data_IF_061620201923
#
_entry.id   IF_061620201923
#
_cell.length_a   1.000
_cell.length_b   1.000
_cell.length_c   1.000
_cell.angle_alpha   90.00
_cell.angle_beta   90.00
_cell.angle_gamma   90.00
#
_symmetry.space_group_name_H-M   'P 1'
#
loop_
_entity.id
_entity.type
_entity.pdbx_description
1 polymer ?
#
# COMPACT_ATOMS: atom_id res chain seq x y z
N UNK A 1 7.23 9.47 -1.94
CA UNK A 1 7.02 8.52 -0.76
C UNK A 1 7.35 9.15 0.37
N UNK A 2 9.45 9.01 0.31
CA UNK A 2 9.91 9.98 1.53
C UNK A 2 9.19 11.11 2.47
N UNK A 3 9.17 12.10 1.41
CA UNK A 3 8.26 13.40 1.88
C UNK A 3 6.67 12.99 2.58
N UNK A 4 6.23 12.37 2.08
CA UNK A 4 4.74 11.85 2.66
C UNK A 4 5.59 10.74 4.27
N UNK A 5 6.22 10.29 4.26
CA UNK A 5 6.69 9.42 5.36
C UNK A 5 7.60 10.31 6.86
N UNK A 6 7.72 11.38 5.76
CA UNK A 6 8.24 12.03 7.12
C UNK A 6 7.27 13.73 7.86
N UNK A 7 6.33 13.31 6.50
CA UNK A 7 5.09 13.87 7.45
C UNK A 7 4.22 13.35 8.46
N UNK A 8 3.97 12.58 7.93
CA UNK A 8 3.68 11.16 9.03
C UNK A 8 4.26 10.94 10.38
N UNK A 9 5.80 11.37 10.15
CA UNK A 9 6.41 11.13 11.24
C UNK A 9 5.81 12.42 12.15
N UNK A 10 6.15 13.46 11.64
CA UNK A 10 5.63 14.64 12.36
C UNK A 10 4.71 14.37 13.26
N UNK A 11 3.46 14.71 12.05
CA UNK A 11 1.79 14.09 12.51
C UNK A 11 1.95 13.26 13.78
N UNK A 12 2.54 12.03 13.75
CA UNK A 12 2.15 11.01 14.51
C UNK A 12 3.05 11.71 15.92
N UNK A 13 4.37 12.19 16.07
CA UNK A 13 5.20 12.98 17.11
C UNK A 13 4.24 13.68 17.98
N UNK A 14 2.77 15.13 16.78
CA UNK A 14 2.72 15.92 17.30
C UNK A 14 1.36 15.21 17.98
N UNK A 15 0.86 13.81 17.17
CA UNK A 15 -0.16 13.32 18.28
C UNK A 15 0.12 12.77 19.20
N UNK A 16 0.98 11.91 19.22
CA UNK A 16 1.25 11.42 20.48
C UNK A 16 1.70 12.25 22.27
N UNK A 17 1.94 13.59 21.50
CA UNK A 17 1.68 14.68 22.82
C UNK A 17 0.34 15.06 23.04
N UNK A 18 -0.36 14.85 22.26
CA UNK A 18 -2.22 15.19 22.48
C UNK A 18 -3.07 14.47 23.14
N UNK A 19 -2.85 13.37 23.84
CA UNK A 19 -2.97 12.01 24.03
C UNK A 19 -2.98 12.39 25.70
N UNK A 20 -4.59 12.65 26.42
CA UNK A 20 -5.00 12.82 27.77
C UNK A 20 -4.05 12.29 28.70
N UNK A 21 -4.15 11.15 28.56
CA UNK A 21 -3.15 10.13 29.90
C UNK A 21 -1.40 10.58 29.91
N UNK A 22 -0.81 11.88 29.09
CA UNK A 22 0.20 11.41 28.58
C UNK A 22 0.77 13.27 29.46
N UNK A 23 -0.37 13.67 29.79
CA UNK A 23 -0.53 14.77 31.04
C UNK A 23 0.41 14.09 32.26
N UNK A 24 1.51 14.43 32.55
CA UNK A 24 2.27 14.13 33.94
C UNK A 24 1.57 14.48 35.00
N UNK A 25 0.85 15.91 34.45
CA UNK A 25 0.24 16.48 35.37
C UNK A 25 -0.85 15.99 36.21
N UNK A 26 -1.42 14.87 35.93
CA UNK A 26 -2.57 14.49 36.49
C UNK A 26 -1.80 13.02 37.50
N UNK A 27 -0.50 12.80 37.58
CA UNK A 27 -0.41 12.25 38.99
C UNK A 27 -0.19 12.92 39.84
N UNK A 28 -1.40 12.45 41.06
CA UNK A 28 -1.81 12.85 42.10
C UNK A 28 -0.28 12.76 43.20
N UNK A 29 0.37 13.68 43.56
CA UNK A 29 0.88 13.88 44.44
C UNK A 29 1.04 12.65 45.99
N UNK A 30 -0.46 12.00 45.91
CA UNK A 30 -0.75 10.94 46.64
C UNK A 30 -0.34 9.71 46.76
N UNK A 31 0.74 9.40 45.58
CA UNK A 31 1.19 8.16 45.64
C UNK A 31 2.53 7.96 45.86
N UNK A 32 2.76 8.70 46.81
CA UNK A 32 4.36 8.40 47.46
C UNK A 32 4.72 7.31 47.62
N UNK A 33 4.28 6.76 48.12
CA UNK A 33 4.12 5.06 48.98
C UNK A 33 5.26 4.27 47.93
N UNK A 34 4.16 4.47 45.98
CA UNK A 34 4.11 3.63 45.11
C UNK A 34 5.56 3.17 44.66
N UNK A 35 5.87 4.62 44.69
CA UNK A 35 7.61 4.81 43.72
C UNK A 35 8.66 4.25 44.54
N UNK A 36 8.62 5.16 45.65
CA UNK A 36 10.06 4.42 46.52
C UNK A 36 10.43 2.89 46.38
N UNK A 37 9.40 2.75 46.80
CA UNK A 37 9.30 0.64 46.88
C UNK A 37 9.60 0.58 45.46
N UNK A 38 9.61 0.96 43.98
CA UNK A 38 10.26 0.72 42.70
C UNK A 38 11.79 0.87 42.85
N UNK A 39 11.99 2.07 43.11
CA UNK A 39 13.42 2.52 43.27
C UNK A 39 14.22 1.21 43.67
N UNK A 40 14.10 1.17 44.76
CA UNK A 40 14.79 -0.15 45.39
C UNK A 40 15.24 -1.31 44.36
N UNK A 41 14.11 -1.44 43.67
CA UNK A 41 14.54 -3.10 42.53
C UNK A 41 15.41 -1.78 40.95
N UNK A 42 16.64 -2.39 41.82
CA UNK A 42 17.62 -2.03 40.13
C UNK A 42 16.90 -1.12 39.47
N UNK A 43 17.92 0.00 38.74
CA UNK A 43 17.35 0.82 37.82
C UNK A 43 16.86 0.86 36.30
N UNK A 44 17.19 -0.33 35.99
CA UNK A 44 17.14 -0.90 34.89
C UNK A 44 15.54 -1.47 34.57
N UNK A 45 15.10 -1.85 35.23
CA UNK A 45 13.43 -2.17 35.10
C UNK A 45 13.00 -0.92 34.95
N UNK A 46 12.85 0.06 35.27
CA UNK A 46 12.07 1.67 34.81
C UNK A 46 12.33 2.31 33.80
N UNK A 47 13.43 1.63 32.69
CA UNK A 47 13.79 2.58 31.69
C UNK A 47 13.00 1.47 30.91
N UNK A 48 12.84 0.30 31.09
CA UNK A 48 12.59 -0.54 29.81
C UNK A 48 10.83 -0.35 29.72
N UNK A 49 10.21 -0.17 31.46
CA UNK A 49 8.36 0.31 31.30
C UNK A 49 8.20 1.40 30.34
N UNK A 50 9.20 2.58 30.86
CA UNK A 50 9.11 3.72 30.07
C UNK A 50 9.20 3.57 28.43
N UNK A 51 10.01 2.59 28.11
CA UNK A 51 10.51 2.94 26.50
C UNK A 51 9.06 1.90 26.06
N UNK A 52 8.34 1.05 26.90
CA UNK A 52 7.60 -0.05 26.13
C UNK A 52 6.07 1.15 26.24
N UNK A 53 5.75 1.85 26.88
CA UNK A 53 5.25 3.26 27.55
C UNK A 53 5.16 3.81 26.01
N UNK A 54 6.14 4.07 25.73
CA UNK A 54 6.82 5.44 24.16
C UNK A 54 6.34 4.27 23.32
N UNK A 55 6.69 3.30 22.94
CA UNK A 55 6.39 2.49 21.95
C UNK A 55 4.84 2.34 21.76
N UNK A 56 4.08 1.54 23.16
CA UNK A 56 2.58 1.92 22.46
C UNK A 56 1.90 2.88 22.15
N UNK A 57 1.99 4.08 22.82
CA UNK A 57 1.51 5.24 22.75
C UNK A 57 1.92 5.70 20.85
N UNK A 58 3.92 5.60 20.90
CA UNK A 58 3.72 5.68 19.38
C UNK A 58 2.49 4.99 18.27
N UNK A 59 2.66 3.86 18.78
CA UNK A 59 1.73 2.68 17.77
C UNK A 59 0.19 3.47 17.81
N UNK A 60 -0.44 3.37 19.15
CA UNK A 60 -1.84 4.25 18.95
C UNK A 60 -1.78 5.53 18.21
N UNK A 61 -0.95 6.35 18.51
CA UNK A 61 -0.99 7.24 17.28
C UNK A 61 -0.65 7.43 16.01
N UNK A 62 0.22 6.19 15.51
CA UNK A 62 0.45 5.62 14.26
C UNK A 62 -1.16 5.34 13.81
N UNK A 63 -1.70 4.32 14.46
CA UNK A 63 -3.34 4.31 14.25
C UNK A 63 -4.18 5.08 13.66
N UNK A 64 -4.03 5.90 14.84
CA UNK A 64 -4.92 7.37 14.87
C UNK A 64 -4.70 8.16 13.19
N UNK A 65 -3.65 8.49 12.97
CA UNK A 65 -3.16 9.07 11.88
C UNK A 65 -3.18 8.24 10.98
N UNK A 66 -3.39 6.93 10.48
CA UNK A 66 -3.62 6.22 9.53
C UNK A 66 -5.48 6.45 9.15
N UNK A 67 -5.98 6.57 10.62
CA UNK A 67 -7.35 6.43 10.13
C UNK A 67 -7.83 7.87 9.43
N UNK A 68 -7.28 8.82 10.14
CA UNK A 68 -7.35 10.02 9.19
C UNK A 68 -7.14 10.29 8.23
N UNK A 69 -5.93 9.77 7.67
CA UNK A 69 -5.49 9.85 6.73
C UNK A 69 -6.40 9.13 5.19
N UNK A 70 -6.69 7.43 5.91
CA UNK A 70 -7.99 7.10 5.05
C UNK A 70 -9.22 7.74 4.99
N UNK A 71 -9.87 8.16 5.96
CA UNK A 71 -10.63 9.16 5.98
C UNK A 71 -10.62 9.91 4.77
N UNK A 72 -9.21 10.77 5.12
CA UNK A 72 -9.38 12.36 3.87
C UNK A 72 -8.95 11.35 2.71
N UNK A 73 -8.33 10.51 2.13
CA UNK A 73 -8.47 9.89 0.68
C UNK A 73 -9.73 9.40 0.32
N UNK A 74 -10.24 9.03 1.46
CA UNK A 74 -11.74 8.63 0.92
C UNK A 74 -12.72 10.04 0.31
N UNK A 75 -12.62 10.66 1.34
CA UNK A 75 -12.86 11.81 1.01
C UNK A 75 -12.55 12.72 -0.13
N UNK A 76 -11.32 12.54 -0.59
CA UNK A 76 -11.08 13.57 -1.81
C UNK A 76 -10.94 12.75 -3.18
N UNK A 77 -11.16 11.27 -3.18
CA UNK A 77 -11.77 10.23 -4.01
C UNK A 77 -13.15 10.33 -4.20
N UNK A 78 -13.97 10.98 -3.50
CA UNK A 78 -16.07 11.26 -3.58
C UNK A 78 -15.79 12.51 -4.08
N UNK A 79 -14.89 13.43 -4.11
CA UNK A 79 -15.01 15.05 -4.20
C UNK A 79 -14.22 14.80 -5.75
N UNK A 80 -13.63 13.88 -6.01
CA UNK A 80 -12.42 13.82 -7.79
C UNK A 80 -14.15 12.97 -8.21
N UNK A 81 -14.93 12.25 -7.91
CA UNK A 81 -15.78 11.75 -8.08
C UNK A 81 -17.11 12.15 -8.93
N UNK A 82 -17.60 13.35 -7.93
CA UNK A 82 -18.45 14.35 -7.85
C UNK A 82 -18.35 15.39 -9.17
N UNK A 83 -16.91 15.46 -9.56
CA UNK A 83 -16.60 16.26 -10.73
C UNK A 83 -16.92 15.41 -12.25
N UNK A 84 -16.63 13.94 -12.01
CA UNK A 84 -16.60 13.58 -13.24
C UNK A 84 -18.60 13.29 -13.83
N UNK A 85 -18.28 14.03 -15.11
CA UNK A 85 -19.04 13.93 -15.87
C UNK A 85 -19.77 12.52 -16.90
N UNK A 86 -20.69 11.64 -15.95
CA UNK A 86 -21.45 10.32 -17.15
C UNK A 86 -21.56 10.55 -18.16
N UNK A 87 -21.99 10.08 -18.98
CA UNK A 87 -22.25 10.05 -20.63
C UNK A 87 -23.54 10.15 -20.72
N UNK A 88 -24.47 11.20 -21.51
CA UNK A 88 -25.81 11.16 -21.18
C UNK A 88 -26.58 9.68 -21.33
N UNK A 89 -26.12 8.62 -21.61
CA UNK A 89 -26.63 7.16 -20.97
C UNK A 89 -27.01 6.81 -19.47
N UNK A 90 -25.70 7.45 -18.88
CA UNK A 90 -25.60 7.71 -17.16
C UNK A 90 -26.28 8.64 -16.83
N UNK A 91 -26.62 10.16 -17.19
CA UNK A 91 -27.72 10.60 -16.76
C UNK A 91 -28.31 10.81 -15.60
N UNK A 92 -27.86 11.34 -14.27
CA UNK A 92 -28.79 11.22 -12.78
C UNK A 92 -28.46 9.97 -11.92
N UNK A 93 -27.30 9.58 -12.29
CA UNK A 93 -26.50 8.52 -11.57
C UNK A 93 -25.45 9.13 -10.93
N UNK A 94 -24.93 8.87 -9.66
CA UNK A 94 -23.87 9.25 -8.99
C UNK A 94 -22.65 8.08 -8.64
N UNK A 95 -21.85 8.30 -8.08
CA UNK A 95 -20.58 7.44 -8.13
C UNK A 95 -20.40 8.04 -6.55
N UNK A 96 -20.40 7.04 -5.94
CA UNK A 96 -20.25 6.74 -4.14
C UNK A 96 -19.08 5.83 -4.10
N UNK A 97 -18.23 6.09 -3.27
CA UNK A 97 -16.88 5.56 -2.62
C UNK A 97 -17.36 5.00 -1.28
N UNK A 98 -16.99 3.70 -1.37
CA UNK A 98 -16.68 3.39 -0.03
C UNK A 98 -16.01 2.58 0.48
N UNK A 99 -15.18 2.88 1.36
CA UNK A 99 -14.26 1.99 1.84
C UNK A 99 -14.16 1.56 3.66
N UNK A 100 -14.06 0.67 3.75
CA UNK A 100 -13.92 0.05 5.01
C UNK A 100 -12.89 0.69 6.02
N UNK A 101 -13.30 1.19 6.89
CA UNK A 101 -12.44 2.04 8.11
C UNK A 101 -11.99 0.83 8.95
N UNK A 102 -12.79 0.63 9.51
CA UNK A 102 -12.65 -0.93 10.73
C UNK A 102 -12.42 -2.06 9.72
N UNK A 103 -11.61 -3.04 10.56
CA UNK A 103 -11.11 -4.26 9.85
C UNK A 103 -11.45 -5.09 11.11
N UNK A 104 -13.08 -5.82 10.40
CA UNK A 104 -12.95 -7.21 11.68
C UNK A 104 -12.22 -8.08 11.62
N UNK A 105 -12.02 -9.08 12.75
CA UNK A 105 -11.04 -9.75 13.28
C UNK A 105 -11.13 -11.04 12.41
N UNK A 106 -12.39 -11.00 11.97
CA UNK A 106 -12.95 -12.41 11.15
C UNK A 106 -12.44 -11.89 9.81
N UNK A 107 -12.22 -10.78 8.90
CA UNK A 107 -11.38 -10.84 7.92
C UNK A 107 -9.28 -11.37 7.73
N UNK A 108 -9.33 -10.62 9.13
CA UNK A 108 -7.88 -11.15 9.39
C UNK A 108 -8.00 -12.20 8.79
N UNK A 109 -8.62 -13.33 10.14
CA UNK A 109 -8.49 -14.81 9.92
C UNK A 109 -8.77 -15.68 9.13
N UNK A 110 -9.80 -15.16 7.87
CA UNK A 110 -10.36 -15.57 6.38
C UNK A 110 -8.32 -15.20 5.52
N UNK A 111 -8.23 -14.13 5.86
CA UNK A 111 -7.08 -13.77 4.82
C UNK A 111 -5.70 -14.86 5.38
N UNK A 112 -5.14 -14.82 7.21
CA UNK A 112 -4.35 -15.82 7.21
C UNK A 112 -4.63 -17.05 6.85
N UNK A 113 -5.88 -17.61 6.70
CA UNK A 113 -5.76 -18.68 6.30
C UNK A 113 -6.07 -19.44 4.86
N UNK A 114 -6.23 -18.10 4.03
CA UNK A 114 -5.85 -18.55 2.45
C UNK A 114 -4.49 -17.50 1.51
N UNK A 115 -3.86 -16.40 2.22
CA UNK A 115 -2.93 -15.81 1.98
C UNK A 115 -1.94 -16.67 1.34
N UNK A 116 -1.15 -18.01 2.65
CA UNK A 116 0.38 -18.24 2.26
C UNK A 116 -0.23 -19.30 0.86
N UNK A 117 -0.57 -19.80 0.25
CA UNK A 117 -0.08 -20.00 -0.76
C UNK A 117 -0.07 -19.29 -1.57
N UNK A 118 -0.47 -18.40 -2.10
CA UNK A 118 -0.98 -17.08 -2.93
C UNK A 118 0.02 -16.33 -2.78
N UNK A 119 0.39 -15.94 -1.89
CA UNK A 119 1.87 -15.72 -1.20
C UNK A 119 3.16 -16.02 -2.00
N UNK A 120 3.24 -17.22 -1.73
CA UNK A 120 4.36 -18.14 -2.68
C UNK A 120 3.99 -17.71 -4.05
N UNK A 121 2.97 -17.83 -4.87
CA UNK A 121 2.72 -17.45 -6.03
C UNK A 121 3.15 -16.09 -6.33
N UNK A 122 2.96 -15.08 -5.34
CA UNK A 122 3.60 -13.52 -5.69
C UNK A 122 5.16 -13.50 -5.51
N UNK A 123 5.96 -14.39 -4.20
CA UNK A 123 7.51 -14.59 -4.67
C UNK A 123 7.54 -15.15 -5.73
N UNK A 124 7.10 -15.90 -6.56
CA UNK A 124 7.55 -16.55 -7.67
C UNK A 124 7.43 -15.82 -9.20
N UNK A 125 6.34 -14.83 -9.34
CA UNK A 125 6.62 -13.37 -9.72
C UNK A 125 7.75 -12.42 -9.83
N UNK A 126 7.33 -12.26 -8.33
CA UNK A 126 8.54 -11.12 -7.94
C UNK A 126 9.98 -11.80 -8.44
N UNK A 127 10.48 -13.09 -8.32
CA UNK A 127 12.24 -13.31 -8.27
C UNK A 127 12.25 -13.52 -10.24
N UNK A 128 11.10 -13.22 -10.99
CA UNK A 128 11.35 -13.57 -12.48
C UNK A 128 11.31 -12.24 -12.95
N UNK A 129 10.46 -11.28 -12.20
CA UNK A 129 10.01 -9.79 -12.73
C UNK A 129 11.17 -9.11 -12.28
N UNK A 130 12.24 -9.48 -11.17
CA UNK A 130 13.19 -8.19 -10.30
C UNK A 130 14.51 -8.63 -11.48
N UNK A 131 14.45 -9.31 -12.30
CA UNK A 131 15.53 -9.59 -13.35
C UNK A 131 15.11 -8.60 -14.54
N UNK A 132 13.80 -8.28 -14.86
CA UNK A 132 13.73 -7.03 -16.10
C UNK A 132 13.70 -5.60 -15.33
N UNK A 133 12.94 -5.52 -14.38
CA UNK A 133 13.25 -4.43 -13.72
C UNK A 133 14.71 -3.75 -13.01
N UNK A 134 15.49 -4.84 -12.87
CA UNK A 134 16.70 -4.59 -12.94
C UNK A 134 17.71 -4.25 -14.41
N UNK A 135 17.03 -4.79 -14.90
CA UNK A 135 17.65 -4.97 -16.67
C UNK A 135 16.85 -3.47 -17.78
N UNK A 136 15.87 -3.20 -16.66
CA UNK A 136 15.57 -1.75 -17.17
C UNK A 136 16.47 -0.22 -16.07
N UNK A 137 16.55 -0.05 -15.17
CA UNK A 137 17.29 0.42 -14.26
C UNK A 137 18.46 0.37 -14.78
N UNK A 138 19.53 -0.82 -15.22
CA UNK A 138 20.82 -0.27 -15.89
C UNK A 138 21.35 0.70 -16.16
N UNK A 139 22.20 1.56 -15.35
CA UNK A 139 23.31 2.43 -15.65
C UNK A 139 24.39 1.43 -15.65
N UNK A 140 25.04 1.73 -16.67
CA UNK A 140 26.65 0.89 -16.71
C UNK A 140 27.34 1.30 -18.23
N UNK A 141 28.17 0.39 -18.50
CA UNK A 141 28.65 0.78 -19.94
C UNK A 141 28.48 -0.56 -20.66
N UNK A 142 27.80 0.06 -22.13
CA UNK A 142 27.63 -0.84 -23.16
C UNK A 142 28.25 -1.15 -23.87
N UNK A 143 29.24 -2.38 -23.93
CA UNK A 143 30.12 -3.10 -24.57
C UNK A 143 29.55 -3.76 -26.35
N UNK A 144 30.30 -3.91 -27.27
CA UNK A 144 29.75 -5.00 -28.27
C UNK A 144 29.29 -4.03 -29.61
N UNK A 145 29.59 -2.76 -29.50
CA UNK A 145 28.25 -2.01 -29.92
C UNK A 145 28.96 -1.58 -31.67
N UNK A 146 28.82 -1.42 -32.81
CA UNK A 146 29.04 -1.00 -33.88
C UNK A 146 29.50 0.50 -33.81
N UNK A 147 29.09 1.42 -32.87
CA UNK A 147 29.19 2.82 -32.65
C UNK A 147 28.83 3.28 -30.99
N UNK A 148 29.98 3.92 -30.88
CA UNK A 148 30.23 4.32 -29.55
C UNK A 148 31.12 5.54 -29.35
N UNK A 149 30.83 6.36 -28.34
CA UNK A 149 32.50 6.83 -27.86
C UNK A 149 33.49 6.19 -27.13
N UNK A 150 33.85 5.75 -26.89
CA UNK A 150 35.05 4.92 -26.50
C UNK A 150 35.41 3.56 -27.04
N UNK A 151 36.27 3.56 -27.87
CA UNK A 151 36.92 1.94 -28.37
C UNK A 151 37.38 1.15 -27.10
N UNK A 152 37.09 0.00 -27.24
CA UNK A 152 37.36 -1.00 -26.26
C UNK A 152 38.13 -2.10 -26.83
N UNK A 153 39.58 -1.46 -26.35
CA UNK A 153 40.86 -2.62 -26.76
C UNK A 153 40.88 -3.85 -27.02
N UNK A 154 40.18 -4.51 -25.99
CA UNK A 154 40.02 -5.93 -25.90
C UNK A 154 39.17 -6.65 -27.07
N UNK A 155 38.17 -5.81 -28.00
CA UNK A 155 37.22 -6.14 -28.76
C UNK A 155 37.85 -5.83 -30.04
N UNK A 156 38.94 -5.19 -30.72
CA UNK A 156 39.50 -4.76 -31.51
C UNK A 156 39.67 -5.80 -32.56
N UNK A 157 39.91 -7.13 -32.15
CA UNK A 157 39.87 -8.48 -33.14
C UNK A 157 38.48 -8.74 -33.28
N UNK A 158 37.39 -8.25 -32.92
CA UNK A 158 35.92 -8.61 -33.36
C UNK A 158 35.65 -8.36 -34.86
N UNK A 159 35.30 -9.62 -35.24
CA UNK A 159 35.06 -9.47 -37.33
C UNK A 159 33.53 -8.58 -37.57
N UNK A 160 33.12 -8.72 -36.50
CA UNK A 160 32.01 -7.88 -37.00
C UNK A 160 31.78 -6.71 -36.48
N UNK A 161 33.24 -5.93 -36.19
CA UNK A 161 33.33 -4.46 -36.37
C UNK A 161 32.68 -4.04 -34.36
N UNK A 162 32.17 -4.53 -33.43
CA UNK A 162 32.10 -4.24 -32.36
C UNK A 162 32.86 -3.56 -31.28
N UNK A 163 33.31 -3.11 -31.93
CA UNK A 163 34.62 -2.34 -30.74
C UNK A 163 34.38 -1.30 -30.18
N UNK A 164 33.26 -0.39 -30.15
CA UNK A 164 32.81 0.40 -29.54
C UNK A 164 32.11 0.11 -27.82
N UNK A 165 31.80 1.22 -27.41
CA UNK A 165 31.53 1.39 -26.00
C UNK A 165 30.63 2.57 -25.86
N UNK A 166 29.71 2.56 -24.57
CA UNK A 166 29.26 3.88 -24.47
C UNK A 166 28.82 3.39 -23.22
N UNK A 167 28.74 4.39 -21.86
CA UNK A 167 28.42 5.06 -21.19
C UNK A 167 26.60 5.11 -20.94
N UNK A 168 25.87 3.97 -20.69
CA UNK A 168 24.66 4.51 -20.84
C UNK A 168 24.03 5.22 -19.61
N UNK A 169 23.58 6.23 -19.84
CA UNK A 169 23.17 7.12 -18.62
C UNK A 169 21.82 6.68 -17.94
N UNK A 170 22.34 6.81 -16.23
CA UNK A 170 20.82 6.48 -15.33
C UNK A 170 19.37 6.97 -16.49
N UNK A 171 18.90 5.72 -17.04
CA UNK A 171 17.20 5.82 -17.79
C UNK A 171 16.71 6.79 -16.43
N UNK A 172 16.03 7.38 -16.42
CA UNK A 172 14.75 7.96 -15.53
C UNK A 172 14.27 6.62 -15.58
N UNK A 173 13.94 6.34 -14.22
CA UNK A 173 13.67 5.55 -13.68
C UNK A 173 11.84 5.30 -14.13
N UNK A 174 11.66 4.28 -15.39
CA UNK A 174 10.47 4.78 -15.60
C UNK A 174 9.37 4.27 -14.48
N UNK A 175 8.64 4.92 -13.95
CA UNK A 175 7.42 5.07 -12.85
C UNK A 175 6.42 4.03 -13.40
N UNK A 176 6.20 3.07 -12.74
CA UNK A 176 5.45 1.87 -12.93
C UNK A 176 4.04 1.84 -11.75
N UNK A 177 3.09 2.47 -12.07
CA UNK A 177 2.16 1.87 -10.75
C UNK A 177 0.75 1.18 -11.61
N UNK A 178 0.11 0.33 -11.12
CA UNK A 178 -0.69 -0.93 -11.22
C UNK A 178 -2.01 -0.29 -10.49
N UNK A 179 -3.15 -0.10 -11.58
CA UNK A 179 -4.68 0.08 -11.14
C UNK A 179 -5.12 -1.05 -11.53
N UNK A 180 -6.35 -1.84 -10.58
CA UNK A 180 -6.80 -2.86 -10.67
C UNK A 180 -8.70 -2.47 -10.44
N UNK A 181 -9.21 -3.01 -11.37
CA UNK A 181 -10.79 -2.64 -11.06
C UNK A 181 -11.55 -3.76 -11.50
N UNK A 182 -12.34 -4.15 -10.18
CA UNK A 182 -12.91 -5.73 -10.38
C UNK A 182 -14.36 -5.33 -10.24
N UNK A 183 -15.02 -6.47 -11.02
CA UNK A 183 -16.41 -6.60 -11.17
C UNK A 183 -17.09 -6.94 -9.94
N UNK A 184 -17.56 -6.65 -9.38
CA UNK A 184 -18.52 -7.49 -8.40
C UNK A 184 -19.87 -7.57 -8.50
N UNK A 185 -20.18 -7.78 -9.70
CA UNK A 185 -21.57 -7.58 -10.25
C UNK A 185 -21.92 -9.27 -9.33
N UNK A 186 -23.42 -9.21 -9.49
CA UNK A 186 -24.32 -10.86 -9.19
C UNK A 186 -23.74 -12.37 -9.59
N UNK A 187 -23.01 -11.63 -11.14
CA UNK A 187 -22.62 -12.67 -12.13
C UNK A 187 -21.58 -13.42 -11.64
N UNK A 188 -20.89 -12.71 -10.63
CA UNK A 188 -19.27 -12.89 -9.96
C UNK A 188 -19.54 -14.05 -9.07
N UNK A 189 -20.66 -13.99 -8.72
CA UNK A 189 -20.88 -15.16 -8.18
C UNK A 189 -20.71 -17.27 -8.30
N UNK A 190 -20.97 -16.54 -10.28
CA UNK A 190 -21.11 -17.93 -10.73
C UNK A 190 -20.05 -18.61 -10.97
N UNK A 191 -19.23 -19.78 -10.64
CA UNK A 191 -18.22 -21.00 -10.97
C UNK A 191 -17.10 -20.08 -10.29
N UNK A 192 -17.57 -19.52 -8.87
CA UNK A 192 -16.52 -18.94 -7.87
C UNK A 192 -15.63 -17.51 -8.46
N UNK A 193 -16.28 -17.40 -9.79
CA UNK A 193 -15.23 -16.22 -10.42
C UNK A 193 -14.92 -15.13 -9.47
N UNK A 194 -15.69 -14.88 -8.25
CA UNK A 194 -15.33 -13.90 -6.92
C UNK A 194 -14.58 -14.09 -6.62
N UNK A 195 -14.24 -15.59 -6.31
CA UNK A 195 -12.53 -16.01 -4.74
C UNK A 195 -11.30 -16.06 -6.08
N UNK A 196 -11.47 -16.13 -7.51
CA UNK A 196 -10.91 -16.33 -8.57
C UNK A 196 -10.26 -14.66 -8.29
N UNK A 197 -11.02 -13.86 -8.63
CA UNK A 197 -10.87 -12.34 -8.85
C UNK A 197 -9.90 -11.85 -7.17
N UNK A 198 -10.62 -12.27 -6.35
CA UNK A 198 -10.05 -11.87 -5.23
C UNK A 198 -8.73 -12.16 -4.87
N UNK A 199 -8.08 -14.09 -5.16
CA UNK A 199 -6.83 -14.69 -5.21
C UNK A 199 -5.81 -13.94 -5.74
N UNK A 200 -6.58 -13.20 -6.93
CA UNK A 200 -5.16 -12.62 -8.19
C UNK A 200 -4.81 -11.25 -7.74
N UNK A 201 -6.42 -10.69 -6.79
CA UNK A 201 -6.41 -9.42 -6.55
C UNK A 201 -5.04 -9.22 -4.98
N UNK A 202 -4.81 -10.37 -4.17
CA UNK A 202 -4.20 -10.47 -2.93
C UNK A 202 -2.68 -10.75 -3.49
N UNK A 203 -2.74 -11.64 -5.14
CA UNK A 203 -1.38 -12.26 -5.50
C UNK A 203 -0.61 -10.82 -6.09
N UNK A 204 -1.37 -9.77 -6.69
CA UNK A 204 -1.06 -8.54 -7.34
C UNK A 204 -1.10 -7.62 -6.19
N UNK A 205 -1.78 -7.19 -5.35
CA UNK A 205 -0.95 -6.04 -4.67
C UNK A 205 0.16 -6.60 -3.20
N UNK A 206 0.27 -7.98 -2.83
CA UNK A 206 1.74 -8.29 -2.32
C UNK A 206 3.03 -8.27 -3.45
N UNK A 207 2.60 -8.56 -4.51
CA UNK A 207 3.55 -8.53 -5.45
C UNK A 207 3.98 -6.74 -5.58
N UNK A 208 3.00 -6.31 -5.76
CA UNK A 208 3.21 -4.78 -6.22
C UNK A 208 3.87 -4.04 -4.82
N UNK A 209 3.64 -4.18 -3.57
CA UNK A 209 4.04 -3.55 -2.06
C UNK A 209 5.44 -4.08 -2.05
N UNK A 210 5.79 -5.72 -2.53
CA UNK A 210 6.75 -6.49 -2.42
C UNK A 210 8.10 -5.37 -3.09
N UNK A 211 7.66 -4.91 -4.50
CA UNK A 211 8.43 -4.67 -5.36
C UNK A 211 8.63 -2.98 -5.48
N UNK A 212 7.56 -2.19 -4.62
CA UNK A 212 7.57 -0.80 -4.61
C UNK A 212 7.25 -0.07 -5.45
N UNK A 213 6.17 -0.74 -6.20
CA UNK A 213 5.52 -0.40 -7.07
C UNK A 213 3.87 0.53 -6.55
N UNK A 214 3.54 1.29 -6.54
CA UNK A 214 2.11 2.16 -6.20
C UNK A 214 1.17 1.17 -6.78
N UNK A 215 0.05 0.62 -6.07
CA UNK A 215 -1.24 0.18 -6.62
C UNK A 215 -2.56 0.77 -6.43
N UNK A 216 -3.62 0.80 -6.89
CA UNK A 216 -5.17 1.50 -6.80
C UNK A 216 -5.94 -0.05 -6.99
N UNK A 217 -6.30 -0.58 -5.58
CA UNK A 217 -7.22 -1.99 -6.02
C UNK A 217 -8.77 -1.13 -6.10
N UNK A 218 -10.01 -1.43 -6.65
CA UNK A 218 -11.16 -1.36 -6.54
C UNK A 218 -11.94 -2.42 -7.12
N UNK A 219 -13.35 -2.12 -6.06
CA UNK A 219 -14.31 -2.98 -6.80
C UNK A 219 -15.47 -2.14 -7.57
N UNK A 220 -16.36 -2.19 -8.05
CA UNK A 220 -17.37 -1.86 -8.51
C UNK A 220 -18.90 -2.44 -8.60
N UNK A 221 -19.57 -1.45 -8.27
CA UNK A 221 -21.27 -2.97 -8.83
C UNK A 221 -21.82 -1.49 -9.33
N UNK A 222 -23.11 -2.14 -9.06
CA UNK A 222 -24.73 -1.35 -9.81
C UNK A 222 -25.42 -1.59 -8.35
N UNK A 223 -25.84 -0.48 -7.97
CA UNK A 223 -26.85 -0.50 -7.02
C UNK A 223 -28.11 0.95 -6.72
N UNK A 224 -28.51 0.99 -8.30
CA UNK A 224 -29.60 2.64 -8.38
C UNK A 224 -28.35 3.89 -8.97
N UNK A 225 -27.29 3.46 -8.13
CA UNK A 225 -25.71 4.41 -8.64
C UNK A 225 -24.89 3.17 -8.49
N UNK A 226 -23.49 3.39 -9.05
CA UNK A 226 -22.50 3.17 -8.94
C UNK A 226 -21.94 3.37 -7.49
N UNK A 227 -21.57 1.78 -7.25
CA UNK A 227 -21.20 1.66 -6.04
C UNK A 227 -19.24 1.26 -6.33
N UNK A 228 -18.46 1.96 -5.67
CA UNK A 228 -17.09 1.91 -5.70
C UNK A 228 -16.65 1.66 -4.60
N UNK A 229 -15.70 0.44 -4.45
CA UNK A 229 -14.81 -0.22 -2.97
C UNK A 229 -13.56 -0.08 -3.23
N UNK A 230 -13.78 0.90 -2.48
CA UNK A 230 -11.47 1.05 -2.05
C UNK A 230 -10.91 0.73 -1.66
N UNK A 231 -10.26 -0.67 -1.84
CA UNK A 231 -9.49 -1.12 -1.19
C UNK A 231 -8.20 -1.19 -0.61
N UNK A 232 -7.58 -0.43 -1.92
CA UNK A 232 -6.38 -0.25 -1.91
C UNK A 232 -6.06 1.43 -2.71
N UNK A 233 -5.36 1.85 -2.52
CA UNK A 233 -4.82 3.64 -3.27
C UNK A 233 -3.87 3.51 -3.27
N UNK A 234 -2.94 4.48 -4.09
CA UNK A 234 -1.46 4.61 -4.88
C UNK A 234 -0.81 5.04 -3.77
N UNK A 235 -1.58 5.83 -3.14
CA UNK A 235 -0.67 6.67 -1.43
C UNK A 235 -0.40 6.05 -0.69
N UNK A 236 -1.48 4.94 -0.21
CA UNK A 236 -2.13 4.27 0.80
C UNK A 236 -0.73 3.35 1.51
N UNK A 237 -0.15 3.98 2.30
CA UNK A 237 0.65 3.01 3.60
C UNK A 237 -0.14 2.37 4.74
N UNK A 238 -1.24 1.83 4.81
CA UNK A 238 -2.04 0.94 5.48
C UNK A 238 -1.56 -0.09 4.91
N UNK A 239 -1.07 -1.26 6.77
CA UNK A 239 -0.84 -2.42 6.12
C UNK A 239 -2.21 -3.40 6.33
N UNK A 240 -3.30 -2.59 7.09
CA UNK A 240 -4.31 -3.20 6.59
C UNK A 240 -5.25 -3.49 4.85
N UNK A 241 -5.10 -2.36 4.38
CA UNK A 241 -5.36 -2.81 3.19
C UNK A 241 -5.13 -4.31 2.49
N UNK A 242 -4.34 -4.57 2.95
CA UNK A 242 -4.49 -6.33 2.74
C UNK A 242 -5.70 -7.02 3.17
N UNK A 243 -6.40 -6.79 3.73
CA UNK A 243 -7.34 -6.98 4.84
C UNK A 243 -8.72 -7.01 4.40
N UNK A 244 -8.88 -5.97 3.68
CA UNK A 244 -9.99 -5.43 2.37
C UNK A 244 -10.69 -5.81 1.76
N UNK A 245 -9.07 -6.44 1.03
CA UNK A 245 -9.34 -7.78 0.26
C UNK A 245 -10.34 -8.36 0.48
N UNK A 246 -10.29 -8.89 1.37
CA UNK A 246 -11.51 -9.88 1.68
C UNK A 246 -12.97 -9.60 1.48
N UNK A 247 -13.34 -8.53 1.92
CA UNK A 247 -14.85 -8.08 1.47
C UNK A 247 -14.83 -8.16 -0.04
N UNK A 248 -14.25 -8.17 -0.87
CA UNK A 248 -14.30 -8.28 -2.18
C UNK A 248 -15.97 -9.40 -2.40
N UNK A 249 -16.83 -9.25 -3.17
CA UNK A 249 -18.04 -9.96 -3.10
C UNK A 249 -18.98 -9.82 -4.57
N UNK A 250 -19.47 -11.19 -4.58
CA UNK A 250 -20.37 -10.55 -6.03
C UNK A 250 -21.45 -9.92 -4.90
N UNK A 251 -22.12 -8.73 -5.48
CA UNK A 251 -23.18 -7.62 -4.69
C UNK A 251 -24.24 -7.96 -5.57
N UNK A 252 -24.30 -7.09 -6.48
CA UNK A 252 -25.73 -6.22 -7.33
C UNK A 252 -25.07 -5.95 -8.85
N UNK A 253 -25.92 -5.56 -9.59
CA UNK A 253 -26.09 -5.26 -11.30
C UNK A 253 -24.76 -4.92 -11.44
N UNK A 254 -24.50 -4.96 -12.79
CA UNK A 254 -23.27 -4.36 -13.46
C UNK A 254 -23.67 -3.24 -14.16
N UNK A 255 -22.61 -2.48 -14.27
CA UNK A 255 -22.60 -0.46 -15.36
C UNK A 255 -21.76 -0.18 -15.42
N UNK A 256 -20.59 -0.99 -16.47
CA UNK A 256 -19.26 -1.00 -16.46
C UNK A 256 -19.28 0.02 -17.26
N UNK A 257 -20.25 0.88 -18.10
CA UNK A 257 -19.74 2.17 -18.97
C UNK A 257 -19.74 3.30 -17.96
N UNK A 258 -20.08 3.17 -16.34
CA UNK A 258 -20.06 4.36 -15.54
C UNK A 258 -19.46 4.37 -14.67
N UNK A 259 -18.14 3.07 -14.72
CA UNK A 259 -17.31 2.57 -13.24
C UNK A 259 -15.87 2.93 -14.27
#
# INVERSE_FOLDING_TARGET
>A
RAEIEEKLRKVTEQESGRIPWMKTDDFDEGAEGGVEQNLSYHGAGYSVAGDDISRILTAVAKEKVQEKLSLALTEEMQQEAEHIRLGNAHSGIKIIINRMQEIEESYIQQYQSVAPPLLAISKQIQKRLQRVFKDMSFTGKESALLMGRRIEPRLLMDRKGRFFSRNRLPSEKKSLAVAVLMDESGSMADQDRVTYARAAGIIIYDFCKAMDVPILIMGHTDDSNVQIYAYTDFDSMDKMDRYRLMDLSARYGNRDGAA
#
